data_IF_250168651704
#
_entry.id   IF_250168651704
#
_cell.length_a   1.000
_cell.length_b   1.000
_cell.length_c   1.000
_cell.angle_alpha   90.00
_cell.angle_beta   90.00
_cell.angle_gamma   90.00
#
_symmetry.space_group_name_H-M   'P 1'
#
loop_
_entity.id
_entity.type
_entity.pdbx_description
1 polymer ?
#
# COMPACT_ATOMS: atom_id res chain seq x y z
N UNK A 1 -46.27 -1.16 -10.85
CA UNK A 1 -44.97 -2.05 -10.51
C UNK A 1 -44.23 -2.01 -10.79
N UNK A 2 -44.06 -2.39 -12.86
CA UNK A 2 -43.01 -2.49 -13.33
C UNK A 2 -42.17 -1.16 -13.06
N UNK A 3 -42.42 0.11 -13.13
CA UNK A 3 -41.26 1.29 -12.90
C UNK A 3 -40.71 0.99 -11.30
N UNK A 4 -41.29 0.37 -9.95
CA UNK A 4 -40.70 0.86 -8.80
C UNK A 4 -39.67 -0.90 -9.19
N UNK A 5 -39.96 -1.86 -10.01
CA UNK A 5 -39.09 -2.73 -9.89
C UNK A 5 -37.70 -2.51 -10.28
N UNK A 6 -38.01 -1.94 -11.64
CA UNK A 6 -36.90 -0.42 -12.55
C UNK A 6 -36.11 -0.13 -12.08
N UNK A 7 -36.44 1.04 -10.69
CA UNK A 7 -35.68 1.74 -10.31
C UNK A 7 -34.80 1.15 -9.03
N UNK A 8 -35.73 -0.78 -8.33
CA UNK A 8 -34.96 -0.97 -7.11
C UNK A 8 -33.95 -1.79 -7.84
N UNK A 9 -34.21 -2.40 -9.04
CA UNK A 9 -33.22 -3.28 -10.00
C UNK A 9 -32.25 -2.22 -10.56
N UNK A 10 -32.47 -1.05 -10.83
CA UNK A 10 -31.24 0.13 -11.25
C UNK A 10 -30.09 0.69 -9.91
N UNK A 11 -31.03 0.71 -8.23
CA UNK A 11 -30.38 0.61 -7.28
C UNK A 11 -29.29 -0.61 -7.38
N UNK A 12 -30.14 -1.43 -7.14
CA UNK A 12 -28.97 -2.55 -6.81
C UNK A 12 -27.69 -2.94 -7.90
N UNK A 13 -27.89 -2.39 -8.87
CA UNK A 13 -26.79 -2.58 -10.02
C UNK A 13 -25.83 -1.43 -9.71
N UNK A 14 -26.11 -0.13 -9.51
CA UNK A 14 -25.14 1.12 -9.02
C UNK A 14 -24.69 0.49 -7.52
N UNK A 15 -25.19 -0.29 -6.23
CA UNK A 15 -24.44 -1.14 -5.43
C UNK A 15 -23.78 -1.73 -5.78
N UNK A 16 -23.61 -2.72 -6.48
CA UNK A 16 -22.69 -3.73 -7.29
C UNK A 16 -21.74 -3.34 -7.84
N UNK A 17 -21.03 -2.68 -7.63
CA UNK A 17 -19.21 -2.25 -7.97
C UNK A 17 -18.85 -2.94 -7.38
N UNK A 18 -17.71 -3.56 -8.69
CA UNK A 18 -16.77 -4.36 -8.51
C UNK A 18 -15.61 -3.59 -7.41
N UNK A 19 -15.35 -3.83 -6.23
CA UNK A 19 -13.99 -3.41 -5.22
C UNK A 19 -12.94 -3.82 -6.11
N UNK A 20 -12.08 -2.93 -6.55
CA UNK A 20 -10.59 -3.59 -7.38
C UNK A 20 -10.01 -3.42 -5.69
N UNK A 21 -8.84 -4.53 -6.05
CA UNK A 21 -7.78 -5.00 -5.31
C UNK A 21 -6.78 -3.96 -5.89
N UNK A 22 -6.12 -3.58 -3.76
CA UNK A 22 -4.98 -1.89 -4.02
C UNK A 22 -3.78 -2.66 -4.56
N UNK A 23 -3.46 -3.28 -6.20
CA UNK A 23 -2.39 -3.13 -6.41
C UNK A 23 -2.08 -1.68 -7.31
N UNK A 24 -1.29 -1.29 -6.13
CA UNK A 24 -0.69 -0.28 -7.24
C UNK A 24 0.48 -0.16 -7.66
N UNK A 25 0.74 0.93 -8.65
CA UNK A 25 1.55 1.10 -9.58
C UNK A 25 2.26 2.51 -9.73
N UNK A 26 3.53 2.53 -9.21
CA UNK A 26 4.08 4.30 -8.86
C UNK A 26 5.26 4.01 -9.75
N UNK A 27 5.33 5.04 -10.76
CA UNK A 27 6.09 5.96 -11.52
C UNK A 27 6.99 6.81 -10.77
N UNK A 28 8.66 6.24 -10.74
CA UNK A 28 9.50 7.69 -10.19
C UNK A 28 10.78 7.78 -11.55
N UNK A 29 10.60 8.99 -11.73
CA UNK A 29 11.59 9.78 -12.75
C UNK A 29 12.65 10.88 -11.80
N UNK A 30 13.50 10.49 -12.33
CA UNK A 30 15.13 11.34 -11.58
C UNK A 30 14.50 11.76 -10.21
N UNK A 31 14.66 11.10 -9.26
CA UNK A 31 13.96 11.51 -8.13
C UNK A 31 15.49 11.29 -6.84
N UNK A 32 15.62 12.23 -5.81
CA UNK A 32 16.83 12.21 -5.63
C UNK A 32 17.04 11.93 -3.69
N UNK A 33 15.23 11.35 -3.31
CA UNK A 33 14.82 11.45 -1.76
C UNK A 33 16.05 10.37 -1.48
N UNK A 34 15.92 9.88 -0.38
CA UNK A 34 17.30 8.96 0.27
C UNK A 34 16.22 7.98 0.86
N UNK A 35 14.89 8.56 1.05
CA UNK A 35 13.85 7.60 1.64
C UNK A 35 12.61 7.78 0.98
N UNK A 36 11.82 6.59 0.63
CA UNK A 36 10.09 6.76 0.10
C UNK A 36 9.03 5.82 0.70
N UNK A 37 8.06 6.42 1.43
CA UNK A 37 7.39 5.26 2.04
C UNK A 37 6.07 5.22 0.92
N UNK A 38 6.08 3.83 0.46
CA UNK A 38 5.24 3.42 -0.91
C UNK A 38 3.55 2.94 0.33
N UNK A 39 4.39 2.13 1.08
CA UNK A 39 2.84 1.87 1.65
C UNK A 39 2.75 0.83 3.21
N UNK A 40 1.69 1.10 3.79
CA UNK A 40 1.07 0.54 4.97
C UNK A 40 0.48 -0.67 5.15
N UNK A 41 0.49 -1.38 5.34
CA UNK A 41 -0.05 -3.22 5.26
C UNK A 41 0.08 -4.02 6.70
N UNK A 42 -1.26 -4.25 7.23
CA UNK A 42 -1.26 -5.13 8.04
C UNK A 42 -1.37 -6.49 7.36
N UNK A 43 -0.35 -7.53 8.10
CA UNK A 43 -0.08 -8.74 7.86
C UNK A 43 -0.70 -9.90 8.71
N UNK A 44 -0.99 -10.97 8.35
CA UNK A 44 -1.81 -12.19 8.55
C UNK A 44 -0.26 -12.79 8.39
N UNK A 45 0.11 -14.61 9.27
CA UNK A 45 0.75 -15.10 9.53
C UNK A 45 1.12 -15.58 8.05
N UNK A 46 -0.03 -15.46 6.71
CA UNK A 46 0.28 -15.71 5.70
C UNK A 46 0.01 -15.19 4.98
N UNK A 47 0.84 -13.79 5.18
CA UNK A 47 1.60 -12.24 4.28
C UNK A 47 2.05 -12.54 3.57
N UNK A 48 2.54 -11.88 2.38
CA UNK A 48 2.94 -11.57 1.16
C UNK A 48 2.93 -10.25 0.94
N UNK A 49 4.58 -10.03 0.91
CA UNK A 49 5.08 -8.81 -0.20
C UNK A 49 5.41 -9.07 -1.29
N UNK A 50 4.82 -8.45 -2.65
CA UNK A 50 5.63 -9.06 -4.00
C UNK A 50 5.47 -7.36 -4.18
N UNK A 51 6.87 -7.41 -4.72
CA UNK A 51 7.39 -5.82 -5.33
C UNK A 51 8.26 -6.51 -7.04
N UNK A 52 7.64 -5.61 -7.80
CA UNK A 52 8.16 -5.71 -9.22
C UNK A 52 8.38 -4.40 -9.78
N UNK A 53 9.88 -4.44 -9.96
CA UNK A 53 10.30 -3.04 -10.35
C UNK A 53 10.98 -2.99 -12.06
N UNK A 54 10.51 -2.28 -12.91
CA UNK A 54 10.82 -2.27 -14.27
C UNK A 54 11.79 -0.63 -14.86
N UNK A 55 12.46 -0.68 -15.76
CA UNK A 55 12.77 0.14 -16.29
C UNK A 55 13.94 1.26 -15.51
N UNK A 56 14.69 0.44 -14.43
CA UNK A 56 15.33 0.91 -13.04
C UNK A 56 16.64 2.03 -13.59
N UNK A 57 16.74 2.67 -13.12
CA UNK A 57 18.07 3.22 -13.31
C UNK A 57 18.77 4.38 -12.45
N UNK A 58 19.94 4.14 -12.46
CA UNK A 58 20.76 5.32 -11.20
C UNK A 58 21.35 6.33 -12.18
N UNK A 59 21.02 7.61 -12.00
CA UNK A 59 22.63 8.15 -13.00
C UNK A 59 22.74 9.63 -11.96
N UNK A 60 24.05 9.94 -11.83
CA UNK A 60 24.74 10.68 -11.06
C UNK A 60 24.10 12.10 -11.38
N UNK A 61 24.07 13.15 -10.26
CA UNK A 61 23.55 14.48 -10.34
C UNK A 61 24.58 15.26 -11.10
N UNK A 62 24.11 16.29 -12.28
CA UNK A 62 25.43 16.24 -13.10
C UNK A 62 26.01 17.87 -12.06
N UNK A 63 25.45 18.41 -11.29
CA UNK A 63 25.46 19.67 -10.38
C UNK A 63 26.86 19.67 -10.00
N UNK A 64 27.39 18.36 -9.15
CA UNK A 64 28.16 18.88 -8.25
C UNK A 64 29.23 17.46 -8.45
N UNK A 65 29.76 17.24 -9.56
CA UNK A 65 30.32 15.96 -9.90
C UNK A 65 31.82 16.56 -9.90
N UNK A 66 32.41 16.80 -8.63
CA UNK A 66 33.74 16.25 -8.58
C UNK A 66 34.02 15.02 -7.48
N UNK A 67 33.16 14.12 -7.53
CA UNK A 67 33.15 12.64 -7.18
C UNK A 67 32.84 12.04 -8.49
N UNK A 68 34.50 11.37 -8.75
CA UNK A 68 34.55 10.06 -9.51
C UNK A 68 34.40 9.07 -8.73
N UNK A 69 33.26 8.53 -8.56
CA UNK A 69 32.47 7.57 -7.93
C UNK A 69 31.20 7.00 -8.62
N UNK A 70 30.73 5.80 -9.05
CA UNK A 70 30.08 5.35 -9.82
C UNK A 70 29.34 5.10 -8.51
N UNK A 71 27.45 5.18 -8.62
CA UNK A 71 26.52 4.90 -7.86
C UNK A 71 26.58 3.38 -7.59
N UNK A 72 26.78 2.72 -6.38
CA UNK A 72 26.73 1.39 -6.20
C UNK A 72 25.13 1.05 -6.09
N UNK A 73 25.03 -0.10 -6.65
CA UNK A 73 23.38 -0.52 -6.58
C UNK A 73 22.89 -1.44 -5.35
N UNK A 74 24.17 -1.56 -4.49
CA UNK A 74 23.93 -2.66 -3.43
C UNK A 74 23.40 -1.47 -2.35
N UNK A 75 23.17 -0.21 -2.33
CA UNK A 75 23.11 1.01 -1.72
C UNK A 75 21.81 1.51 -2.00
N UNK A 76 20.92 1.03 -2.72
CA UNK A 76 19.30 1.14 -3.65
C UNK A 76 18.53 -0.04 -3.10
N UNK A 77 17.37 0.24 -2.79
CA UNK A 77 16.68 -0.90 -2.70
C UNK A 77 15.37 -0.46 -1.78
N UNK A 78 14.59 -1.80 -1.87
CA UNK A 78 13.05 -1.99 -1.12
C UNK A 78 13.71 -2.74 0.34
N UNK A 79 13.03 -2.02 1.57
CA UNK A 79 12.92 -2.86 2.74
C UNK A 79 11.68 -3.03 3.47
N UNK A 80 11.48 -3.75 4.33
CA UNK A 80 9.69 -3.45 5.17
C UNK A 80 10.26 -3.58 6.62
N UNK A 81 9.72 -2.21 7.45
CA UNK A 81 9.83 -2.17 8.81
C UNK A 81 8.81 -2.38 9.27
N UNK A 82 9.03 -3.08 10.57
CA UNK A 82 7.76 -3.48 11.31
C UNK A 82 7.56 -1.91 11.81
N UNK A 83 6.14 -1.52 11.94
CA UNK A 83 5.49 -0.38 12.28
C UNK A 83 5.73 0.18 14.00
N UNK A 84 6.24 -0.65 14.61
CA UNK A 84 6.49 -1.19 15.95
C UNK A 84 8.02 -0.43 16.37
N UNK A 85 8.82 -0.74 15.33
CA UNK A 85 10.30 0.01 15.38
C UNK A 85 10.40 1.04 14.38
N UNK A 86 9.56 2.01 13.87
CA UNK A 86 9.43 2.69 13.10
C UNK A 86 10.08 3.97 13.56
N UNK A 87 9.91 4.33 14.78
CA UNK A 87 9.86 5.48 15.64
C UNK A 87 11.63 5.27 16.15
N UNK A 88 12.07 4.20 16.20
CA UNK A 88 13.43 4.13 16.68
C UNK A 88 14.29 3.67 15.22
N UNK A 89 13.65 3.33 14.24
CA UNK A 89 14.37 3.48 13.09
C UNK A 89 14.64 4.97 12.83
N UNK A 90 13.65 5.68 13.04
CA UNK A 90 13.82 7.43 12.30
C UNK A 90 14.39 7.84 13.29
N UNK A 91 14.51 7.34 14.62
CA UNK A 91 14.97 8.22 15.64
C UNK A 91 17.03 7.82 15.38
N UNK A 92 17.52 6.99 14.72
CA UNK A 92 18.51 5.94 14.22
C UNK A 92 19.42 6.86 13.32
N UNK A 93 18.46 7.32 12.25
CA UNK A 93 18.56 8.06 11.06
C UNK A 93 18.58 9.18 11.25
N UNK A 94 17.68 10.02 12.28
CA UNK A 94 17.93 11.33 12.55
C UNK A 94 19.56 11.44 13.31
N UNK A 95 19.69 10.62 14.43
CA UNK A 95 20.69 10.71 15.00
C UNK A 95 22.26 9.89 14.66
N UNK A 96 21.86 10.22 13.39
CA UNK A 96 23.25 8.77 13.04
C UNK A 96 24.20 9.30 13.56
N UNK A 97 25.45 8.28 14.07
CA UNK A 97 26.21 8.33 14.69
C UNK A 97 27.82 9.21 13.41
N UNK A 98 27.38 8.48 12.28
CA UNK A 98 28.68 8.43 11.14
C UNK A 98 27.51 9.17 9.95
N UNK A 99 27.83 10.22 9.51
CA UNK A 99 27.05 10.43 7.76
C UNK A 99 26.77 9.79 6.91
N UNK A 100 27.56 8.64 6.89
CA UNK A 100 27.34 7.14 5.74
C UNK A 100 26.43 6.36 6.22
N UNK A 101 25.90 6.18 7.36
CA UNK A 101 25.13 5.39 7.37
C UNK A 101 23.65 5.36 6.50
N UNK A 102 23.43 4.16 5.64
CA UNK A 102 22.51 4.07 5.04
C UNK A 102 20.95 3.39 5.61
N UNK A 103 19.98 4.24 5.28
CA UNK A 103 18.65 3.25 5.75
C UNK A 103 18.50 2.04 5.58
N UNK A 104 19.27 1.03 4.66
CA UNK A 104 19.42 -0.21 4.62
C UNK A 104 20.32 -0.21 5.67
N UNK A 105 21.27 -0.18 5.93
CA UNK A 105 22.24 -0.51 7.16
C UNK A 105 21.62 -0.46 8.44
N UNK A 106 20.50 -0.22 8.53
CA UNK A 106 19.83 0.00 10.07
C UNK A 106 19.53 -1.80 10.75
N UNK A 107 19.73 -1.66 11.71
CA UNK A 107 19.38 -3.05 12.35
C UNK A 107 17.57 -3.03 12.54
N UNK A 108 17.20 -4.40 12.16
CA UNK A 108 15.56 -4.85 12.70
C UNK A 108 14.99 -4.14 11.10
N UNK A 109 15.32 -4.00 10.28
CA UNK A 109 14.63 -3.91 8.35
C UNK A 109 14.71 -5.25 8.14
N UNK A 110 13.83 -5.58 7.17
CA UNK A 110 13.55 -6.49 6.30
C UNK A 110 14.02 -6.51 5.11
N UNK A 111 15.35 -6.29 4.77
CA UNK A 111 16.01 -6.21 3.36
C UNK A 111 15.17 -7.08 2.24
N UNK A 112 14.48 -6.56 1.39
CA UNK A 112 13.22 -7.31 0.24
C UNK A 112 14.72 -7.78 -0.98
N UNK A 113 15.04 -6.76 -1.48
CA UNK A 113 16.10 -6.65 -2.48
C UNK A 113 16.73 -5.45 -2.75
N UNK A 114 17.71 -5.41 -3.26
CA UNK A 114 18.81 -4.21 -3.87
C UNK A 114 18.79 -4.04 -5.17
N UNK A 115 19.49 -2.66 -5.45
CA UNK A 115 19.60 -2.74 -7.25
C UNK A 115 20.40 -3.79 -7.81
N UNK A 116 21.67 -4.27 -7.04
CA UNK A 116 22.32 -5.13 -7.51
C UNK A 116 21.51 -6.30 -7.82
N UNK A 117 20.25 -6.92 -7.28
CA UNK A 117 19.72 -8.12 -7.95
C UNK A 117 19.01 -7.99 -9.15
N UNK A 118 19.24 -6.58 -9.77
CA UNK A 118 18.48 -6.39 -11.41
C UNK A 118 19.11 -7.04 -12.34
N UNK A 119 18.53 -7.53 -13.09
CA UNK A 119 19.23 -8.70 -14.41
C UNK A 119 18.08 -8.44 -15.30
N UNK A 120 18.98 -8.60 -16.58
CA UNK A 120 19.68 -7.47 -17.33
C UNK A 120 19.57 -5.97 -18.14
N UNK A 121 20.48 -5.68 -19.06
CA UNK A 121 19.81 -5.18 -19.97
C UNK A 121 19.11 -5.36 -21.22
N UNK A 122 18.45 -4.11 -22.00
CA UNK A 122 17.76 -2.85 -21.68
C UNK A 122 17.19 -2.31 -20.21
N UNK A 123 16.27 -3.24 -19.94
CA UNK A 123 15.30 -2.89 -19.05
C UNK A 123 16.01 -3.09 -17.59
N UNK A 124 16.65 -3.36 -16.22
CA UNK A 124 17.16 -3.53 -15.37
C UNK A 124 15.75 -3.60 -14.41
N UNK A 125 15.40 -4.83 -14.31
CA UNK A 125 13.84 -5.16 -13.91
C UNK A 125 14.48 -6.51 -12.95
N UNK A 126 13.07 -6.51 -11.81
CA UNK A 126 13.14 -7.34 -10.49
C UNK A 126 11.24 -7.76 -10.25
N UNK A 127 11.24 -8.85 -10.27
CA UNK A 127 10.15 -9.56 -9.75
C UNK A 127 9.85 -10.32 -8.97
N UNK A 128 9.73 -10.35 -7.44
CA UNK A 128 9.64 -11.78 -6.53
C UNK A 128 8.67 -11.14 -5.33
N UNK A 129 8.25 -12.48 -4.92
CA UNK A 129 7.61 -11.75 -3.64
C UNK A 129 8.40 -12.76 -2.20
N UNK A 130 7.82 -12.17 -1.39
CA UNK A 130 8.29 -12.45 0.17
C UNK A 130 7.52 -12.85 1.00
N UNK A 131 7.31 -13.96 1.79
CA UNK A 131 7.05 -14.34 3.00
C UNK A 131 6.68 -13.22 3.89
N UNK A 132 6.05 -12.96 4.46
CA UNK A 132 6.13 -12.17 6.02
C UNK A 132 6.03 -13.11 7.43
N UNK A 133 7.10 -13.08 7.57
CA UNK A 133 6.89 -14.33 8.83
C UNK A 133 6.21 -14.14 9.59
N UNK A 134 6.18 -12.81 10.51
CA UNK A 134 5.70 -12.15 11.82
C UNK A 134 4.16 -11.72 11.39
N UNK A 135 2.80 -11.61 11.96
CA UNK A 135 1.63 -11.03 11.96
C UNK A 135 1.83 -9.61 12.36
N UNK A 136 1.53 -8.40 11.84
CA UNK A 136 1.70 -7.25 12.13
C UNK A 136 1.53 -6.03 11.08
N UNK A 137 2.06 -4.54 11.74
CA UNK A 137 1.75 -3.66 10.87
C UNK A 137 3.21 -3.42 10.22
N UNK A 138 3.37 -3.56 8.78
CA UNK A 138 4.48 -3.20 8.48
C UNK A 138 4.33 -1.90 7.50
N UNK A 139 5.74 -1.53 7.18
CA UNK A 139 5.66 0.02 6.29
C UNK A 139 6.94 -0.67 5.02
N UNK A 140 6.39 -0.52 3.79
CA UNK A 140 7.37 -0.62 2.68
C UNK A 140 7.88 0.51 2.20
N UNK A 141 8.94 0.44 2.49
CA UNK A 141 10.12 1.40 2.31
C UNK A 141 11.34 1.06 1.21
N UNK A 142 11.31 2.34 -0.03
CA UNK A 142 12.31 2.64 -0.72
C UNK A 142 13.36 3.31 -0.14
N UNK A 143 14.87 3.31 -0.21
CA UNK A 143 15.77 3.58 0.08
C UNK A 143 17.13 4.12 -0.74
N UNK A 144 17.09 5.29 -1.30
CA UNK A 144 18.57 5.71 -1.85
C UNK A 144 20.16 6.08 -1.30
N UNK A 145 20.90 5.52 -1.14
CA UNK A 145 22.06 6.20 0.22
C UNK A 145 22.97 6.39 -1.14
N UNK A 146 22.56 6.26 -2.18
CA UNK A 146 24.08 6.90 -3.05
C UNK A 146 23.90 8.58 -3.13
N UNK A 147 24.61 9.25 -2.64
CA UNK A 147 24.79 10.49 -2.40
C UNK A 147 24.29 11.37 -3.57
N UNK A 148 23.84 12.24 -3.76
CA UNK A 148 22.67 12.73 -4.69
C UNK A 148 22.33 11.87 -6.10
N UNK A 149 22.24 10.94 -6.15
CA UNK A 149 21.76 10.00 -7.28
C UNK A 149 20.69 10.55 -7.61
N UNK A 150 19.81 10.27 -8.83
CA UNK A 150 18.86 10.57 -8.95
C UNK A 150 18.51 8.76 -9.83
N UNK A 151 17.23 8.38 -9.22
CA UNK A 151 16.33 7.13 -9.39
C UNK A 151 15.56 7.55 -10.64
N UNK A 152 15.20 6.41 -11.54
CA UNK A 152 14.47 6.41 -12.34
C UNK A 152 13.60 4.81 -12.34
N UNK A 153 12.03 4.23 -12.00
CA UNK A 153 11.53 3.43 -12.35
C UNK A 153 10.43 3.02 -11.98
N UNK A 154 9.67 1.98 -12.60
CA UNK A 154 8.30 1.77 -12.36
C UNK A 154 8.34 0.70 -11.68
N UNK A 155 7.68 1.01 -10.24
CA UNK A 155 7.41 -0.08 -9.35
C UNK A 155 5.86 -0.43 -9.15
N UNK A 156 5.52 -1.53 -9.28
CA UNK A 156 4.56 -2.08 -8.68
C UNK A 156 4.65 -3.13 -7.65
N UNK A 157 3.41 -2.66 -6.83
CA UNK A 157 3.89 -3.43 -5.43
C UNK A 157 2.46 -4.48 -5.01
N UNK A 158 2.24 -5.76 -4.51
CA UNK A 158 1.44 -6.38 -4.19
C UNK A 158 1.20 -6.82 -2.95
N UNK A 159 0.59 -6.29 -2.20
CA UNK A 159 0.53 -6.18 -0.31
C UNK A 159 -0.85 -7.37 -0.04
N UNK A 160 -0.73 -8.34 0.36
CA UNK A 160 -2.21 -9.59 0.11
C UNK A 160 -1.33 -10.89 1.79
N UNK A 161 -2.85 -10.93 1.82
CA UNK A 161 -2.53 -12.46 2.59
C UNK A 161 -3.00 -13.32 1.95
N UNK A 162 -3.00 -14.44 2.63
CA UNK A 162 -3.16 -15.63 2.04
C UNK A 162 -4.76 -16.28 2.77
N UNK A 163 -5.90 -16.52 2.24
CA UNK A 163 -6.96 -16.79 2.79
C UNK A 163 -7.18 -18.30 2.60
N UNK A 164 -6.98 -19.47 3.32
CA UNK A 164 -7.50 -20.77 2.84
C UNK A 164 -8.76 -21.21 3.74
N UNK A 165 -9.60 -21.53 2.30
CA UNK A 165 -11.12 -22.40 2.72
C UNK A 165 -10.79 -23.50 2.50
N UNK A 166 -9.73 -24.36 2.59
CA UNK A 166 -9.64 -25.59 2.36
C UNK A 166 -9.77 -26.35 1.13
N UNK A 167 -10.19 -26.04 0.27
CA UNK A 167 -9.80 -26.30 -1.22
C UNK A 167 -9.72 -25.16 -1.95
N UNK A 168 -9.20 -24.41 -1.75
CA UNK A 168 -8.48 -22.69 -2.75
C UNK A 168 -8.09 -21.97 -1.64
N UNK A 169 -6.55 -21.46 -2.42
CA UNK A 169 -5.66 -20.42 -1.52
C UNK A 169 -5.94 -19.23 -2.61
N UNK A 170 -6.79 -18.41 -1.97
CA UNK A 170 -7.17 -17.14 -2.37
C UNK A 170 -6.59 -15.97 -1.77
N UNK A 171 -5.97 -15.00 -2.74
CA UNK A 171 -4.98 -13.50 -2.00
C UNK A 171 -6.11 -12.58 -1.73
N UNK A 172 -5.88 -12.18 -0.48
CA UNK A 172 -7.03 -10.97 0.29
C UNK A 172 -6.14 -9.77 0.20
N UNK A 173 -6.50 -8.70 -0.78
CA UNK A 173 -5.41 -7.69 -0.24
C UNK A 173 -6.02 -6.57 0.30
N UNK A 174 -6.94 -6.83 1.33
CA UNK A 174 -7.29 -6.27 2.80
C UNK A 174 -6.26 -6.42 3.99
N UNK A 175 -6.07 -5.27 4.75
CA UNK A 175 -5.02 -5.19 5.68
C UNK A 175 -5.88 -6.20 6.87
N UNK A 176 -5.21 -7.23 7.75
CA UNK A 176 -5.71 -8.22 8.67
C UNK A 176 -6.80 -7.94 9.48
N UNK A 177 -6.69 -6.38 10.00
CA UNK A 177 -7.66 -6.18 10.49
C UNK A 177 -8.93 -5.04 9.95
N UNK A 178 -8.64 -4.43 8.83
CA UNK A 178 -10.02 -3.84 8.19
C UNK A 178 -10.89 -4.44 7.88
N UNK A 179 -11.88 -3.90 8.26
CA UNK A 179 -13.51 -3.92 7.97
C UNK A 179 -13.47 -4.06 6.62
N UNK A 180 -14.50 -5.51 6.52
CA UNK A 180 -14.76 -5.67 4.79
C UNK A 180 -15.58 -4.43 4.70
N UNK A 181 -15.71 -4.28 2.99
CA UNK A 181 -16.84 -3.50 2.29
C UNK A 181 -18.09 -3.81 2.80
N UNK A 182 -18.01 -5.46 2.68
CA UNK A 182 -19.39 -5.82 3.30
C UNK A 182 -19.85 -5.66 4.28
N UNK A 183 -19.06 -5.10 5.50
CA UNK A 183 -19.79 -4.89 6.79
C UNK A 183 -20.08 -3.60 6.97
N UNK A 184 -19.57 -2.45 6.22
CA UNK A 184 -20.63 -0.88 5.87
C UNK A 184 -21.06 -1.18 5.25
N UNK A 185 -21.71 -1.98 4.19
CA UNK A 185 -23.20 -2.32 3.42
C UNK A 185 -23.80 -2.67 4.20
N UNK A 186 -23.57 -3.96 5.14
CA UNK A 186 -24.78 -4.20 6.29
C UNK A 186 -25.22 -2.69 7.27
N UNK A 187 -23.89 -2.27 7.53
CA UNK A 187 -24.60 -0.91 8.54
C UNK A 187 -25.65 0.11 7.97
N UNK A 188 -24.94 0.33 6.56
CA UNK A 188 -25.78 1.07 6.14
C UNK A 188 -26.99 0.80 5.89
N UNK A 189 -27.45 -0.22 5.57
CA UNK A 189 -28.64 -0.81 5.15
C UNK A 189 -29.41 -0.77 6.91
N UNK A 190 -28.54 -0.94 8.06
CA UNK A 190 -29.43 -0.68 9.41
C UNK A 190 -29.81 0.82 9.49
N UNK A 191 -29.40 1.88 8.74
CA UNK A 191 -29.33 3.38 8.90
C UNK A 191 -30.06 3.65 8.03
N UNK A 192 -30.33 3.07 6.77
CA UNK A 192 -31.50 3.02 5.96
C UNK A 192 -33.06 3.16 6.25
N UNK A 193 -33.13 1.24 7.06
CA UNK A 193 -34.25 1.49 7.90
C UNK A 193 -34.78 2.47 9.27
N UNK A 194 -33.51 2.85 10.13
CA UNK A 194 -33.64 3.74 10.85
C UNK A 194 -34.41 4.92 10.27
N UNK A 195 -33.70 5.36 9.28
CA UNK A 195 -34.35 6.37 8.47
C UNK A 195 -35.94 6.52 8.18
N UNK A 196 -36.13 5.40 7.04
CA UNK A 196 -37.47 4.77 6.74
C UNK A 196 -38.38 5.03 7.96
N UNK A 197 -37.72 4.70 9.19
CA UNK A 197 -38.81 4.55 10.58
C UNK A 197 -38.94 6.28 10.72
N UNK A 198 -37.92 6.83 10.61
CA UNK A 198 -38.14 8.51 11.29
C UNK A 198 -38.87 9.12 10.79
N UNK A 199 -38.39 8.84 9.45
CA UNK A 199 -39.54 9.40 7.75
C UNK A 199 -40.62 9.30 8.26
N UNK A 200 -41.35 7.90 8.21
CA UNK A 200 -42.58 7.60 8.72
C UNK A 200 -43.28 8.81 10.03
N UNK A 201 -42.64 8.98 11.42
CA UNK A 201 -42.99 9.28 12.34
C UNK A 201 -43.06 10.78 12.33
N UNK A 202 -41.84 11.62 11.45
CA UNK A 202 -42.39 12.52 11.27
C UNK A 202 -43.41 13.09 10.22
N UNK A 203 -43.61 12.40 9.29
CA UNK A 203 -44.57 12.48 8.47
C UNK A 203 -46.19 12.52 9.33
N UNK A 204 -46.19 11.37 10.05
CA UNK A 204 -47.45 10.83 10.47
C UNK A 204 -47.39 12.06 12.14
N UNK A 205 -46.73 13.61 12.24
CA UNK A 205 -46.83 13.86 13.59
C UNK A 205 -47.24 15.26 12.11
N UNK A 206 -46.44 15.54 11.44
CA UNK A 206 -46.72 16.52 10.49
C UNK A 206 -48.12 16.56 10.19
N UNK A 207 -48.88 15.40 9.67
CA UNK A 207 -50.40 15.59 8.97
C UNK A 207 -51.11 15.43 10.59
N UNK A 208 -50.52 14.88 11.34
CA UNK A 208 -51.23 15.42 12.99
C UNK A 208 -51.84 17.21 13.45
N UNK A 209 -50.21 17.80 13.11
CA UNK A 209 -50.64 18.78 13.31
C UNK A 209 -51.09 19.91 12.27
N UNK A 210 -51.28 19.39 11.28
CA UNK A 210 -52.49 19.88 9.87
C UNK A 210 -53.88 19.57 10.15
N UNK A 211 -54.08 19.04 10.97
CA UNK A 211 -54.99 18.51 11.75
C UNK A 211 -55.90 19.43 12.69
N UNK A 212 -55.25 19.82 13.23
CA UNK A 212 -54.97 20.59 14.43
C UNK A 212 -55.44 22.35 13.95
#
# INVERSE_FOLDING_TARGET
MTILTAVLLLFFFIFAAPSTADINSVKILSDNRDLILFSKFEYSPTGYVSVAVSSAGISSNPVTSNASQPADPSRVGFFLLSQELSDRYHLQLKFRPNPDLCGLDINNITVLFTFRDLSPPPHSSFNTSYHVTYPGNYLLFFANCNNQSLVTMNVRRELHNLLDDGTTTTKDYLSAREPQPSDYFRFFLMYLCFLGFWTKLCFKNLLRFMES
#
